data_IF_696625331197
#
_entry.id   IF_696625331197
#
_cell.length_a   1.000
_cell.length_b   1.000
_cell.length_c   1.000
_cell.angle_alpha   90.00
_cell.angle_beta   90.00
_cell.angle_gamma   90.00
#
_symmetry.space_group_name_H-M   'P 1'
#
loop_
_entity.id
_entity.type
_entity.pdbx_description
1 polymer ?
#
# COMPACT_ATOMS: atom_id res chain seq x y z
N UNK A 1 27.57 40.99 -3.11
CA UNK A 1 26.10 42.09 -2.99
C UNK A 1 25.54 42.56 -3.76
N UNK A 2 25.50 42.56 -4.94
CA UNK A 2 24.95 42.80 -6.68
C UNK A 2 23.90 41.46 -6.63
N UNK A 3 24.15 40.13 -6.41
CA UNK A 3 23.18 39.23 -6.56
C UNK A 3 22.44 39.56 -5.02
N UNK A 4 22.12 39.58 -4.08
CA UNK A 4 21.85 39.90 -2.98
C UNK A 4 20.72 40.74 -3.32
N UNK A 5 21.38 42.03 -3.52
CA UNK A 5 20.63 43.34 -3.86
C UNK A 5 19.57 43.03 -5.13
N UNK A 6 19.80 42.21 -5.85
CA UNK A 6 18.91 41.87 -6.95
C UNK A 6 17.96 41.52 -6.23
N UNK A 7 17.85 39.75 -5.98
CA UNK A 7 17.48 39.37 -5.07
C UNK A 7 16.12 39.49 -4.17
N UNK A 8 16.88 40.79 -3.29
CA UNK A 8 15.54 41.34 -2.61
C UNK A 8 14.92 42.77 -2.85
N UNK A 9 15.24 42.96 -4.23
CA UNK A 9 14.55 43.64 -5.30
C UNK A 9 14.80 45.37 -5.45
N UNK A 10 15.73 45.67 -4.72
CA UNK A 10 16.67 46.84 -4.33
C UNK A 10 17.17 47.29 -5.64
N UNK A 11 16.98 47.33 -6.94
CA UNK A 11 17.36 47.25 -8.61
C UNK A 11 15.82 47.39 -9.12
N UNK A 12 15.74 48.92 -9.40
CA UNK A 12 14.85 49.36 -10.42
C UNK A 12 14.99 50.19 -11.83
N UNK A 13 14.07 49.93 -12.67
CA UNK A 13 13.93 51.42 -13.73
C UNK A 13 15.77 50.74 -14.62
N UNK A 14 16.45 51.42 -14.68
CA UNK A 14 18.09 50.98 -15.54
C UNK A 14 18.79 49.97 -14.70
N UNK A 15 18.96 50.16 -13.41
CA UNK A 15 20.17 49.10 -12.64
C UNK A 15 19.08 48.19 -12.37
N UNK A 16 18.61 47.63 -12.68
CA UNK A 16 17.85 46.08 -13.07
C UNK A 16 18.18 45.74 -14.33
N UNK A 17 18.24 46.54 -15.23
CA UNK A 17 18.79 46.37 -16.65
C UNK A 17 20.42 45.80 -16.41
N UNK A 18 21.12 47.10 -16.13
CA UNK A 18 22.56 46.72 -15.46
C UNK A 18 22.79 46.06 -14.22
N UNK A 19 22.14 45.51 -13.95
CA UNK A 19 21.94 44.13 -12.80
C UNK A 19 21.54 43.22 -13.51
N UNK A 20 21.06 42.98 -14.62
CA UNK A 20 20.85 41.69 -15.25
C UNK A 20 22.23 41.46 -15.86
N UNK A 21 23.04 42.53 -17.01
CA UNK A 21 23.91 42.22 -17.85
C UNK A 21 25.04 41.77 -17.07
N UNK A 22 25.21 42.40 -15.70
CA UNK A 22 26.28 42.05 -14.65
C UNK A 22 26.09 41.04 -13.94
N UNK A 23 25.04 39.91 -14.04
CA UNK A 23 24.96 38.52 -13.78
C UNK A 23 24.79 37.87 -14.72
N UNK A 24 24.96 38.20 -15.79
CA UNK A 24 25.24 37.33 -16.78
C UNK A 24 26.90 37.18 -17.04
N UNK A 25 26.96 38.44 -16.84
CA UNK A 25 28.92 38.51 -16.93
C UNK A 25 29.26 37.64 -16.09
N UNK A 26 28.91 37.54 -14.30
CA UNK A 26 29.50 36.69 -13.45
C UNK A 26 29.35 35.22 -13.57
N UNK A 27 28.39 34.57 -14.81
CA UNK A 27 28.48 33.26 -14.89
C UNK A 27 29.35 32.65 -15.82
N UNK A 28 29.80 33.74 -16.39
CA UNK A 28 31.20 33.35 -17.29
C UNK A 28 32.31 33.67 -16.48
N UNK A 29 32.11 33.85 -15.19
CA UNK A 29 33.73 34.08 -14.25
C UNK A 29 34.22 32.75 -14.13
N UNK A 30 35.53 32.55 -14.19
CA UNK A 30 36.33 31.52 -14.55
C UNK A 30 36.13 30.80 -12.56
N UNK A 31 36.17 31.41 -12.12
CA UNK A 31 36.14 30.80 -10.33
C UNK A 31 34.87 30.04 -10.08
N UNK A 32 34.58 28.90 -9.78
CA UNK A 32 33.43 28.10 -9.74
C UNK A 32 33.08 28.98 -8.28
N UNK A 33 34.13 29.18 -7.38
CA UNK A 33 33.71 30.30 -6.37
C UNK A 33 32.42 31.64 -6.37
N UNK A 34 33.00 32.36 -7.46
CA UNK A 34 32.20 33.30 -7.39
C UNK A 34 30.37 32.95 -8.21
N UNK A 35 30.55 31.97 -9.17
CA UNK A 35 29.38 31.30 -9.80
C UNK A 35 28.78 30.99 -8.11
N UNK A 36 28.67 29.84 -7.58
CA UNK A 36 28.71 29.45 -6.09
C UNK A 36 28.09 30.83 -5.16
N UNK A 37 28.38 31.74 -5.31
CA UNK A 37 27.89 32.48 -4.45
C UNK A 37 26.83 33.08 -5.23
N UNK A 38 27.02 33.64 -6.59
CA UNK A 38 25.86 33.81 -7.21
C UNK A 38 24.42 32.62 -6.83
N UNK A 39 24.73 31.24 -7.23
CA UNK A 39 23.89 30.40 -6.72
C UNK A 39 22.91 30.78 -5.69
N UNK A 40 24.17 30.96 -4.53
CA UNK A 40 23.77 30.72 -3.32
C UNK A 40 22.80 31.91 -2.72
N UNK A 41 23.19 33.29 -3.62
CA UNK A 41 21.75 34.09 -3.47
C UNK A 41 20.91 34.33 -4.02
N UNK A 42 20.69 33.28 -5.33
CA UNK A 42 19.55 33.29 -5.81
C UNK A 42 18.78 32.36 -5.81
N UNK A 43 19.05 31.28 -5.04
CA UNK A 43 18.80 29.98 -4.74
C UNK A 43 17.41 29.74 -4.39
N UNK A 44 16.66 30.99 -3.42
CA UNK A 44 15.34 31.05 -3.06
C UNK A 44 14.63 32.22 -3.51
N UNK A 45 15.33 33.14 -4.64
CA UNK A 45 14.46 34.14 -5.10
C UNK A 45 13.54 34.14 -6.14
N UNK A 46 12.09 34.31 -5.21
CA UNK A 46 11.38 34.59 -6.80
C UNK A 46 11.39 35.21 -7.81
N UNK A 47 12.34 36.34 -7.74
CA UNK A 47 12.74 37.12 -8.32
C UNK A 47 14.19 36.91 -9.13
N UNK A 48 14.79 36.04 -8.76
CA UNK A 48 15.99 35.33 -9.84
C UNK A 48 15.04 35.16 -11.26
N UNK A 49 16.09 36.15 -12.21
CA UNK A 49 15.89 35.65 -13.64
C UNK A 49 16.02 34.22 -13.74
N UNK A 50 15.10 33.60 -14.45
CA UNK A 50 15.27 32.29 -14.61
C UNK A 50 16.29 31.73 -15.99
N UNK A 51 16.27 32.65 -16.56
CA UNK A 51 17.80 32.35 -17.72
C UNK A 51 19.03 31.70 -16.56
N UNK A 52 18.87 32.94 -15.75
CA UNK A 52 20.22 32.97 -14.85
C UNK A 52 20.54 31.66 -14.33
N UNK A 53 19.11 31.12 -13.65
CA UNK A 53 19.21 29.67 -12.98
C UNK A 53 18.78 28.51 -13.27
N UNK A 54 18.73 28.76 -14.87
CA UNK A 54 18.84 27.62 -15.47
C UNK A 54 20.65 27.51 -15.84
N UNK A 55 20.95 28.99 -15.91
CA UNK A 55 22.48 28.39 -16.74
C UNK A 55 23.27 28.09 -14.96
N UNK A 56 23.12 27.79 -14.16
CA UNK A 56 23.60 27.95 -12.62
C UNK A 56 23.10 26.35 -12.69
N UNK A 57 22.11 25.76 -13.04
CA UNK A 57 21.29 24.56 -12.95
C UNK A 57 22.30 23.61 -14.01
N UNK A 58 23.04 24.10 -14.85
CA UNK A 58 23.66 23.47 -15.92
C UNK A 58 25.38 23.38 -15.88
N UNK A 59 25.87 24.18 -14.52
CA UNK A 59 26.80 23.96 -13.86
C UNK A 59 27.56 22.97 -13.29
N UNK A 60 29.03 22.69 -12.97
CA UNK A 60 29.01 21.79 -11.85
C UNK A 60 28.49 21.95 -10.75
N UNK A 61 27.88 20.42 -9.96
CA UNK A 61 27.59 20.37 -8.84
C UNK A 61 27.46 21.33 -7.89
N UNK A 62 29.11 21.35 -7.66
CA UNK A 62 28.75 22.64 -6.32
C UNK A 62 28.25 24.37 -6.59
N UNK A 63 28.25 24.39 -7.80
CA UNK A 63 27.27 25.42 -8.14
C UNK A 63 25.81 25.46 -8.34
N UNK A 64 25.08 23.91 -9.11
CA UNK A 64 23.87 23.71 -9.47
C UNK A 64 23.37 22.68 -8.33
N UNK A 65 23.88 22.45 -7.28
CA UNK A 65 22.83 21.70 -5.87
C UNK A 65 21.95 22.68 -5.75
N UNK A 66 22.70 24.00 -4.95
CA UNK A 66 21.62 25.16 -4.46
C UNK A 66 21.01 25.32 -4.72
N UNK A 67 20.80 26.10 -6.38
CA UNK A 67 19.63 26.29 -7.11
C UNK A 67 18.33 25.49 -7.60
N UNK A 68 18.80 24.18 -7.64
CA UNK A 68 18.14 22.94 -8.25
C UNK A 68 17.33 22.75 -6.58
N UNK A 69 18.04 22.61 -5.74
CA UNK A 69 17.29 21.90 -4.49
C UNK A 69 16.11 22.91 -3.43
N UNK A 70 15.60 24.17 -4.21
CA UNK A 70 15.75 25.48 -3.76
C UNK A 70 14.98 26.71 -4.40
N UNK A 71 15.53 26.30 -6.05
CA UNK A 71 14.81 27.37 -6.35
C UNK A 71 13.40 27.85 -7.18
N UNK A 72 12.51 28.53 -6.34
CA UNK A 72 11.06 28.79 -7.08
C UNK A 72 10.74 28.93 -8.21
N UNK A 73 11.78 29.38 -9.17
CA UNK A 73 11.53 29.73 -10.91
C UNK A 73 11.76 28.45 -11.97
N UNK A 74 12.42 27.30 -11.03
CA UNK A 74 12.27 25.95 -11.98
C UNK A 74 11.08 25.70 -11.76
N UNK A 75 10.79 25.04 -13.34
CA UNK A 75 9.68 24.09 -13.60
C UNK A 75 9.90 22.62 -13.57
N UNK A 76 8.88 22.29 -13.78
CA UNK A 76 8.45 20.43 -13.33
C UNK A 76 9.19 19.80 -14.22
N UNK A 77 9.30 20.88 -15.67
CA UNK A 77 9.78 20.01 -16.89
C UNK A 77 11.79 19.90 -16.42
N UNK A 78 11.99 20.99 -15.94
CA UNK A 78 13.40 21.49 -15.85
C UNK A 78 13.78 20.25 -15.05
N UNK A 79 13.32 20.03 -13.62
CA UNK A 79 13.57 19.19 -12.61
C UNK A 79 13.12 17.88 -13.18
N UNK A 80 12.79 18.05 -13.95
CA UNK A 80 12.61 16.33 -14.56
C UNK A 80 13.93 16.08 -15.30
N UNK A 81 14.13 17.12 -16.70
CA UNK A 81 15.01 17.06 -17.32
C UNK A 81 16.16 16.92 -15.74
N UNK A 82 17.02 17.61 -15.29
CA UNK A 82 18.15 17.37 -14.52
C UNK A 82 18.15 16.80 -13.59
N UNK A 83 16.98 15.55 -13.08
CA UNK A 83 16.79 14.55 -12.61
C UNK A 83 17.24 13.36 -13.66
N UNK A 84 16.79 13.46 -14.66
CA UNK A 84 16.84 12.37 -15.64
C UNK A 84 18.80 12.08 -16.24
N UNK A 85 19.44 13.98 -16.68
CA UNK A 85 20.63 13.34 -17.03
C UNK A 85 21.44 14.05 -16.11
N UNK A 86 21.37 14.05 -14.60
CA UNK A 86 21.90 14.81 -13.62
C UNK A 86 22.91 14.04 -13.01
N UNK A 87 24.23 14.15 -12.76
CA UNK A 87 25.09 13.84 -11.47
C UNK A 87 24.22 13.14 -10.29
N UNK A 88 24.60 11.77 -9.36
CA UNK A 88 23.87 11.76 -8.27
C UNK A 88 23.52 12.70 -7.45
N UNK A 89 24.59 14.08 -7.00
CA UNK A 89 24.60 14.84 -6.21
C UNK A 89 23.53 15.91 -7.13
N UNK A 90 23.61 15.97 -7.48
CA UNK A 90 22.04 16.60 -8.61
C UNK A 90 20.67 16.02 -8.32
N UNK A 91 20.81 14.54 -8.61
CA UNK A 91 19.60 13.75 -7.78
C UNK A 91 18.80 14.17 -7.10
N UNK A 92 20.18 13.91 -5.79
CA UNK A 92 19.74 14.18 -4.72
C UNK A 92 19.11 15.44 -4.31
N UNK A 93 19.66 16.69 -5.00
CA UNK A 93 19.02 18.14 -4.39
C UNK A 93 17.83 18.37 -5.13
N UNK A 94 17.69 17.56 -6.38
CA UNK A 94 15.81 17.03 -6.77
C UNK A 94 15.85 17.04 -5.86
N UNK A 95 15.42 15.82 -5.25
CA UNK A 95 14.94 14.81 -4.16
C UNK A 95 14.78 15.46 -3.20
N UNK A 96 15.58 15.99 -2.25
CA UNK A 96 15.57 17.02 -1.07
C UNK A 96 15.08 18.43 -1.28
N UNK A 97 14.06 18.82 -2.50
CA UNK A 97 13.75 19.81 -2.32
C UNK A 97 12.34 19.80 -1.33
N UNK A 98 12.21 21.01 -1.16
CA UNK A 98 10.73 21.60 0.03
C UNK A 98 9.72 20.70 -0.40
N UNK A 99 9.85 20.64 -1.75
CA UNK A 99 8.02 20.39 -2.32
C UNK A 99 8.38 19.75 -3.30
N UNK A 100 7.84 18.55 -3.48
CA UNK A 100 7.62 17.55 -4.98
C UNK A 100 6.20 17.36 -5.83
N UNK A 101 6.14 18.18 -6.77
CA UNK A 101 5.20 18.59 -7.76
C UNK A 101 4.75 16.58 -8.14
N UNK A 102 3.46 16.45 -8.37
CA UNK A 102 2.99 15.35 -9.21
C UNK A 102 4.18 14.34 -10.31
N UNK A 103 4.47 15.54 -11.07
CA UNK A 103 5.27 15.48 -12.26
C UNK A 103 7.02 15.34 -12.01
N UNK A 104 7.02 15.65 -10.88
CA UNK A 104 8.33 15.37 -10.36
C UNK A 104 8.79 14.22 -9.53
N UNK A 105 7.79 13.55 -8.71
CA UNK A 105 7.53 12.45 -8.53
C UNK A 105 7.33 11.60 -9.18
N UNK A 106 6.83 11.41 -10.11
CA UNK A 106 6.40 10.71 -11.04
C UNK A 106 7.44 10.37 -11.75
N UNK A 107 8.25 11.30 -12.25
CA UNK A 107 9.65 10.94 -13.13
C UNK A 107 10.84 9.98 -12.38
N UNK A 108 10.67 10.65 -10.90
CA UNK A 108 11.34 9.60 -10.25
C UNK A 108 11.28 8.53 -10.13
N UNK A 109 9.56 8.32 -9.62
CA UNK A 109 9.44 6.92 -9.68
C UNK A 109 9.77 6.23 -11.16
N UNK A 110 9.27 6.78 -12.17
CA UNK A 110 10.39 5.96 -13.35
C UNK A 110 11.25 5.62 -13.77
N UNK A 111 12.11 6.22 -13.05
CA UNK A 111 13.59 6.05 -13.46
C UNK A 111 14.49 6.44 -12.64
N UNK A 112 14.30 6.91 -11.26
CA UNK A 112 14.74 6.54 -9.94
C UNK A 112 15.25 5.21 -9.97
N UNK A 113 16.40 5.33 -9.37
CA UNK A 113 17.07 3.57 -8.27
C UNK A 113 15.89 3.44 -7.13
N UNK A 114 15.72 2.64 -6.18
CA UNK A 114 15.79 2.24 -5.42
C UNK A 114 15.58 2.84 -4.30
N UNK A 115 16.84 3.47 -3.75
CA UNK A 115 17.12 4.52 -3.07
C UNK A 115 16.22 6.15 -3.09
N UNK A 116 16.71 6.84 -4.20
CA UNK A 116 15.65 8.07 -4.60
C UNK A 116 14.28 7.87 -4.46
N UNK A 117 13.57 6.51 -4.89
CA UNK A 117 12.33 5.77 -4.62
C UNK A 117 11.57 6.23 -3.57
N UNK A 118 12.70 5.45 -2.77
CA UNK A 118 12.34 5.11 -0.92
C UNK A 118 12.35 6.53 -0.30
N UNK A 119 13.57 7.28 -1.06
CA UNK A 119 13.49 8.89 -0.38
C UNK A 119 12.02 9.64 -0.65
N UNK A 120 11.47 9.54 -2.16
CA UNK A 120 10.86 10.08 -2.54
C UNK A 120 9.49 9.51 -2.39
N UNK A 121 9.15 8.38 -1.27
CA UNK A 121 7.87 7.74 -0.71
C UNK A 121 7.50 8.06 0.22
N UNK A 122 8.82 8.49 1.07
CA UNK A 122 8.82 8.55 2.68
C UNK A 122 9.28 10.28 2.47
N UNK A 123 8.82 10.88 1.62
CA UNK A 123 9.08 12.78 1.58
C UNK A 123 8.08 12.97 1.94
N UNK A 124 7.50 13.72 3.11
CA UNK A 124 6.07 14.06 3.61
C UNK A 124 5.16 14.99 2.40
N UNK A 125 5.83 16.19 1.87
CA UNK A 125 5.30 17.42 0.61
C UNK A 125 5.47 16.35 -0.59
N UNK A 126 5.72 14.82 -0.69
CA UNK A 126 5.53 14.66 -2.45
C UNK A 126 4.42 14.40 -2.12
N UNK A 127 3.60 15.09 -3.70
CA UNK A 127 2.75 14.86 -4.14
C UNK A 127 2.78 13.39 -5.10
N UNK A 128 2.13 12.17 -4.88
CA UNK A 128 2.43 11.09 -5.61
C UNK A 128 0.92 10.77 -5.26
N UNK A 129 0.74 10.20 -7.15
CA UNK A 129 -0.33 9.60 -7.50
C UNK A 129 -0.45 8.21 -7.03
N UNK A 130 -2.09 7.50 -6.52
CA UNK A 130 -1.92 6.39 -7.17
C UNK A 130 -1.52 5.19 -7.76
N UNK A 131 -1.29 5.90 -9.59
CA UNK A 131 -0.85 5.23 -10.39
C UNK A 131 0.88 5.15 -10.11
N UNK A 132 1.53 6.18 -9.46
CA UNK A 132 2.99 6.06 -9.34
C UNK A 132 3.21 5.26 -8.23
N UNK A 133 2.24 4.93 -7.01
CA UNK A 133 2.30 4.24 -6.48
C UNK A 133 2.41 2.64 -7.04
N UNK A 134 1.41 2.11 -7.78
CA UNK A 134 1.32 1.12 -8.13
C UNK A 134 2.49 0.79 -9.11
N UNK A 135 3.48 2.07 -9.45
CA UNK A 135 4.85 2.05 -10.40
C UNK A 135 5.42 1.20 -9.71
N UNK A 136 5.54 2.26 -8.79
CA UNK A 136 6.81 1.78 -7.66
C UNK A 136 6.75 0.75 -6.93
N UNK A 137 5.28 0.16 -6.82
CA UNK A 137 5.03 -1.47 -6.21
C UNK A 137 5.89 -2.47 -7.60
N UNK A 138 5.48 -2.32 -8.91
CA UNK A 138 5.85 -3.06 -10.35
C UNK A 138 7.18 -2.97 -10.54
N UNK A 139 7.99 -2.18 -10.38
CA UNK A 139 9.85 -1.70 -10.75
C UNK A 139 10.45 -2.21 -9.34
N UNK A 140 9.62 -2.23 -7.97
CA UNK A 140 10.71 -2.06 -7.46
C UNK A 140 10.04 -2.98 -5.55
N UNK A 141 9.19 -3.51 -5.84
CA UNK A 141 8.23 -4.11 -4.90
C UNK A 141 8.93 -4.97 -4.40
N UNK A 142 9.97 -5.99 -5.04
CA UNK A 142 11.16 -6.55 -4.40
C UNK A 142 12.10 -5.92 -3.59
N UNK A 143 12.36 -4.70 -3.46
CA UNK A 143 13.20 -4.26 -2.69
C UNK A 143 12.28 -4.03 -1.26
N UNK A 144 13.39 -4.41 -0.24
CA UNK A 144 12.77 -4.41 0.82
C UNK A 144 12.19 -2.69 2.01
N UNK A 145 13.53 -1.95 1.13
CA UNK A 145 13.45 -0.49 1.87
C UNK A 145 12.30 0.30 0.75
N UNK A 146 11.88 0.06 -0.25
CA UNK A 146 11.00 0.81 -1.19
C UNK A 146 9.72 -0.11 -0.61
N UNK A 147 9.62 -1.18 -0.64
CA UNK A 147 8.39 -1.93 -0.22
C UNK A 147 7.74 -1.43 1.13
N UNK A 148 8.94 -1.41 2.60
CA UNK A 148 8.63 -0.72 3.53
C UNK A 148 7.92 0.70 3.37
N UNK A 149 8.33 1.79 2.51
CA UNK A 149 7.91 2.73 2.52
C UNK A 149 6.56 2.73 2.26
N UNK A 150 6.14 1.86 1.08
CA UNK A 150 5.09 1.90 0.06
C UNK A 150 3.95 1.72 1.17
N UNK A 151 4.11 0.31 2.11
CA UNK A 151 3.52 0.00 3.11
C UNK A 151 2.75 0.93 4.03
N UNK A 152 3.92 1.51 4.87
CA UNK A 152 3.70 2.22 5.52
C UNK A 152 2.91 3.55 5.27
N UNK A 153 2.44 3.74 3.97
CA UNK A 153 1.22 4.75 3.61
C UNK A 153 0.04 4.44 3.58
N UNK A 154 -0.60 5.36 4.09
CA UNK A 154 -2.07 5.38 4.11
C UNK A 154 -3.23 5.77 3.39
N UNK A 155 -2.33 6.10 1.95
CA UNK A 155 -2.72 6.24 0.91
C UNK A 155 -2.58 5.34 -0.10
N UNK A 156 -2.00 4.43 0.28
CA UNK A 156 -1.44 3.22 -0.69
C UNK A 156 -2.48 2.22 -1.65
N UNK A 157 -3.13 2.58 -3.01
CA UNK A 157 -4.17 1.92 -3.17
C UNK A 157 -4.57 0.06 -3.06
N UNK A 158 -5.61 -0.09 -2.28
CA UNK A 158 -5.57 -1.53 -1.68
C UNK A 158 -5.06 -2.68 -2.52
N UNK A 159 -5.22 -2.56 -3.71
CA UNK A 159 -4.60 -3.63 -4.69
C UNK A 159 -3.31 -3.77 -4.58
N UNK A 160 -2.66 -2.65 -4.30
CA UNK A 160 -1.12 -2.42 -4.38
C UNK A 160 -0.69 -3.30 -3.20
N UNK A 161 -1.55 -2.85 -2.59
CA UNK A 161 -1.22 -3.06 -0.88
C UNK A 161 -1.62 -4.84 -1.22
N UNK A 162 -1.99 -5.82 -1.46
CA UNK A 162 -2.63 -6.88 -1.70
C UNK A 162 -1.21 -7.49 -2.59
N UNK A 163 -1.34 -6.77 -3.52
CA UNK A 163 0.07 -7.34 -4.25
C UNK A 163 1.77 -7.34 -3.40
N UNK A 164 2.09 -6.46 -3.17
CA UNK A 164 2.84 -6.23 -1.70
C UNK A 164 2.69 -7.41 -0.63
N UNK A 165 1.76 -7.82 0.09
CA UNK A 165 1.50 -8.09 0.79
C UNK A 165 2.18 -10.00 0.43
N UNK A 166 1.55 -10.31 -0.98
CA UNK A 166 1.72 -11.17 -1.24
C UNK A 166 3.33 -11.61 -1.60
N UNK A 167 3.87 -10.87 -2.42
CA UNK A 167 5.15 -10.68 -2.58
C UNK A 167 6.16 -10.32 -1.64
N UNK A 168 5.95 -9.83 -0.34
CA UNK A 168 6.76 -9.85 0.69
C UNK A 168 6.07 -11.45 1.60
N UNK A 169 5.08 -12.21 1.62
CA UNK A 169 5.16 -13.41 1.84
C UNK A 169 6.00 -14.49 0.94
N UNK A 170 5.98 -14.09 -0.13
CA UNK A 170 6.51 -15.10 -1.18
C UNK A 170 8.42 -14.53 -0.68
N UNK A 171 9.09 -13.52 -0.87
CA UNK A 171 10.19 -12.93 -0.40
C UNK A 171 10.77 -13.92 1.10
N UNK A 172 9.76 -13.77 2.14
CA UNK A 172 9.76 -14.65 3.42
C UNK A 172 9.96 -16.13 3.36
N UNK A 173 9.26 -16.64 2.11
CA UNK A 173 9.45 -18.33 1.96
C UNK A 173 10.48 -18.51 1.65
N UNK A 174 11.08 -17.65 0.59
CA UNK A 174 12.34 -18.42 0.13
C UNK A 174 13.51 -18.03 1.02
N UNK A 175 13.88 -17.07 2.17
CA UNK A 175 14.80 -17.04 2.84
C UNK A 175 15.15 -18.11 3.60
N UNK A 176 16.52 -19.23 3.53
CA UNK A 176 16.76 -19.78 4.05
C UNK A 176 16.49 -19.90 6.00
N UNK A 177 16.88 -18.78 6.22
CA UNK A 177 16.81 -19.03 7.99
C UNK A 177 15.18 -19.83 8.07
N UNK A 178 14.19 -18.94 7.46
CA UNK A 178 12.71 -19.24 7.03
C UNK A 178 12.53 -20.77 7.42
N UNK A 179 12.87 -20.88 6.15
CA UNK A 179 12.75 -22.69 5.69
C UNK A 179 13.85 -23.69 6.62
N UNK A 180 14.88 -23.16 6.83
CA UNK A 180 15.57 -24.14 7.98
C UNK A 180 14.61 -24.18 8.72
N UNK A 181 14.61 -23.38 10.19
CA UNK A 181 13.53 -23.31 11.14
C UNK A 181 12.41 -23.92 11.31
N UNK A 182 11.46 -23.37 9.84
CA UNK A 182 10.03 -24.43 9.98
C UNK A 182 10.07 -25.63 9.56
N UNK A 183 10.72 -25.67 8.18
CA UNK A 183 10.97 -26.83 7.24
C UNK A 183 9.86 -26.27 6.24
N UNK A 184 10.73 -26.61 4.69
CA UNK A 184 10.20 -26.00 3.42
C UNK A 184 8.63 -25.86 3.11
N UNK A 185 7.96 -27.34 3.02
CA UNK A 185 6.43 -27.18 3.40
C UNK A 185 5.53 -26.65 4.36
N UNK A 186 5.78 -26.88 5.54
CA UNK A 186 5.64 -26.16 5.85
C UNK A 186 5.36 -24.34 6.32
N UNK A 187 7.44 -24.14 6.09
CA UNK A 187 6.84 -22.40 5.16
C UNK A 187 5.97 -22.35 4.26
N UNK A 188 5.77 -23.04 2.72
CA UNK A 188 4.67 -22.46 1.92
C UNK A 188 3.23 -22.17 2.65
N UNK A 189 3.28 -23.06 3.72
CA UNK A 189 1.65 -23.00 3.79
C UNK A 189 1.08 -21.78 4.99
N UNK A 190 2.43 -21.81 6.15
CA UNK A 190 1.78 -21.16 6.91
C UNK A 190 1.98 -19.46 6.63
N UNK A 191 3.19 -19.15 5.34
CA UNK A 191 2.98 -17.96 4.66
C UNK A 191 1.71 -17.48 3.87
N UNK A 192 1.34 -18.22 3.35
CA UNK A 192 0.04 -18.56 2.57
C UNK A 192 -1.28 -18.31 3.26
N UNK A 193 -1.49 -18.80 4.16
CA UNK A 193 -2.22 -18.69 5.54
C UNK A 193 -2.45 -17.05 6.24
N UNK A 194 -0.78 -16.77 6.29
CA UNK A 194 -0.74 -15.41 6.98
C UNK A 194 -0.82 -14.69 6.14
N UNK A 195 -0.72 -14.91 4.69
CA UNK A 195 -1.45 -13.48 3.24
C UNK A 195 -2.58 -14.05 3.75
N UNK A 196 -3.24 -14.60 3.86
CA UNK A 196 -5.31 -15.02 3.56
C UNK A 196 -5.51 -14.16 4.67
N UNK A 197 -4.83 -14.42 6.14
CA UNK A 197 -4.99 -14.00 7.26
C UNK A 197 -5.01 -12.04 6.96
N UNK A 198 -3.71 -11.76 6.61
CA UNK A 198 -3.85 -10.36 6.84
C UNK A 198 -4.75 -9.98 5.26
N UNK A 199 -5.18 -10.62 4.65
CA UNK A 199 -5.92 -10.04 3.57
C UNK A 199 -6.72 -10.08 4.29
N UNK A 200 -7.41 -10.78 5.10
CA UNK A 200 -8.81 -10.64 5.94
C UNK A 200 -8.63 -9.39 6.99
N UNK A 201 -7.87 -9.47 7.64
CA UNK A 201 -7.69 -8.31 8.63
C UNK A 201 -8.05 -7.11 7.97
N UNK A 202 -7.10 -6.62 6.54
CA UNK A 202 -7.13 -5.01 5.58
C UNK A 202 -8.86 -5.22 5.46
N UNK A 203 -9.86 -6.21 5.07
CA UNK A 203 -11.40 -6.08 4.74
C UNK A 203 -11.99 -5.09 5.70
N UNK A 204 -11.51 -5.14 6.87
CA UNK A 204 -12.60 -4.43 8.11
C UNK A 204 -12.42 -2.70 7.72
N UNK A 205 -11.23 -2.35 7.21
CA UNK A 205 -10.71 -1.18 6.77
C UNK A 205 -11.60 -0.43 5.23
N UNK A 206 -11.74 -1.45 4.71
CA UNK A 206 -12.07 -0.90 3.57
C UNK A 206 -13.64 -0.25 3.11
N UNK A 207 -13.52 0.50 2.68
CA UNK A 207 -14.91 1.35 2.20
C UNK A 207 -15.75 0.56 1.74
N UNK A 208 -17.26 0.47 1.75
CA UNK A 208 -18.19 -0.35 1.20
C UNK A 208 -18.41 -0.42 -0.69
N UNK A 209 -17.81 1.07 -0.76
CA UNK A 209 -17.88 1.44 -2.04
C UNK A 209 -16.46 1.13 -3.12
N UNK A 210 -15.29 0.16 -2.41
CA UNK A 210 -14.30 0.10 -2.75
C UNK A 210 -14.10 -1.64 -2.88
N UNK A 211 -15.01 -2.16 -1.71
CA UNK A 211 -15.22 -3.36 -1.81
C UNK A 211 -15.06 -4.41 -3.04
N UNK A 212 -15.65 -3.97 -4.16
CA UNK A 212 -16.36 -4.60 -5.45
C UNK A 212 -15.24 -4.70 -6.09
N UNK A 213 -14.69 -3.78 -6.78
CA UNK A 213 -13.05 -3.51 -7.48
C UNK A 213 -12.03 -4.30 -6.61
N UNK A 214 -12.14 -3.89 -5.20
CA UNK A 214 -10.94 -5.32 -4.85
C UNK A 214 -11.17 -6.53 -4.95
N UNK A 215 -12.33 -6.55 -4.33
CA UNK A 215 -12.64 -8.42 -4.75
C UNK A 215 -12.46 -8.80 -6.11
N UNK A 216 -12.62 -8.27 -7.14
CA UNK A 216 -12.49 -8.63 -8.74
C UNK A 216 -11.36 -8.55 -8.52
N UNK A 217 -10.29 -7.71 -8.32
CA UNK A 217 -8.79 -8.14 -8.13
C UNK A 217 -8.20 -9.80 -7.53
N UNK A 218 -9.26 -9.59 -6.23
CA UNK A 218 -9.10 -10.92 -5.70
C UNK A 218 -9.26 -12.33 -6.67
N UNK A 219 -10.26 -11.85 -7.07
CA UNK A 219 -10.60 -13.02 -8.14
C UNK A 219 -9.99 -13.14 -10.07
N UNK A 220 -9.13 -12.20 -10.47
CA UNK A 220 -8.54 -11.93 -10.83
C UNK A 220 -6.90 -12.61 -10.87
N UNK A 221 -6.82 -12.50 -9.43
CA UNK A 221 -5.59 -13.03 -9.20
C UNK A 221 -5.74 -14.62 -8.85
N UNK A 222 -7.10 -14.99 -8.46
CA UNK A 222 -6.67 -16.17 -8.48
C UNK A 222 -6.99 -16.80 -6.96
N UNK A 223 -6.91 -15.61 -6.41
CA UNK A 223 -7.54 -15.59 -4.76
C UNK A 223 -8.29 -15.70 -3.61
N UNK A 224 -9.37 -16.13 -4.67
CA UNK A 224 -10.74 -16.37 -3.67
C UNK A 224 -11.12 -17.67 -3.93
N UNK A 225 -10.27 -18.75 -3.16
CA UNK A 225 -10.23 -19.86 -2.45
C UNK A 225 -10.92 -20.39 -1.66
N UNK A 226 -11.49 -21.44 -1.70
CA UNK A 226 -12.80 -22.20 -0.76
C UNK A 226 -12.22 -21.92 0.85
N UNK A 227 -10.42 -22.17 0.37
CA UNK A 227 -10.19 -22.18 2.29
C UNK A 227 -10.21 -20.46 2.51
N UNK A 228 -10.16 -19.51 1.81
CA UNK A 228 -10.02 -18.26 1.65
C UNK A 228 -11.64 -17.79 2.13
N UNK A 229 -12.61 -17.99 1.23
CA UNK A 229 -13.92 -17.81 1.97
C UNK A 229 -14.49 -18.39 3.20
N UNK A 230 -13.76 -19.92 3.76
CA UNK A 230 -14.33 -19.88 5.09
C UNK A 230 -13.57 -19.47 5.95
N UNK A 231 -12.48 -19.16 6.20
CA UNK A 231 -11.68 -18.38 6.83
C UNK A 231 -12.35 -16.89 6.94
N UNK A 232 -12.67 -16.01 5.91
CA UNK A 232 -13.39 -14.49 5.51
C UNK A 232 -14.71 -15.29 6.81
N UNK A 233 -15.92 -16.00 6.54
CA UNK A 233 -17.09 -16.53 7.04
C UNK A 233 -16.51 -16.32 8.65
N UNK A 234 -15.20 -16.89 8.94
CA UNK A 234 -15.40 -17.43 10.15
C UNK A 234 -14.34 -16.47 11.15
N UNK A 235 -14.16 -15.69 10.18
CA UNK A 235 -13.76 -14.27 10.96
C UNK A 235 -14.68 -13.31 10.77
N UNK A 236 -15.89 -13.28 10.09
CA UNK A 236 -17.02 -12.68 10.36
C UNK A 236 -17.54 -11.29 9.02
N UNK A 237 -16.04 -11.05 8.35
CA UNK A 237 -16.08 -10.72 7.35
C UNK A 237 -17.23 -10.78 5.69
N UNK A 238 -18.64 -10.40 6.08
CA UNK A 238 -19.87 -11.21 5.62
C UNK A 238 -19.95 -10.21 4.25
N UNK A 239 -19.24 -9.23 4.29
CA UNK A 239 -19.42 -7.81 2.90
C UNK A 239 -18.61 -8.36 2.39
N UNK A 240 -17.41 -8.76 2.74
CA UNK A 240 -16.39 -9.78 1.85
C UNK A 240 -16.63 -10.75 1.60
N UNK A 241 -16.93 -11.59 2.24
CA UNK A 241 -18.02 -13.25 1.44
C UNK A 241 -18.83 -12.81 0.95
N UNK A 242 -19.89 -12.04 0.85
CA UNK A 242 -21.16 -11.25 -0.32
C UNK A 242 -20.48 -11.00 -1.13
N UNK A 243 -19.21 -9.97 -1.53
CA UNK A 243 -18.92 -9.53 -2.58
C UNK A 243 -18.24 -10.35 -3.66
N UNK A 244 -17.67 -11.43 -2.56
CA UNK A 244 -16.40 -12.85 -3.29
C UNK A 244 -18.05 -13.63 -3.81
N UNK A 245 -19.31 -13.60 -3.40
CA UNK A 245 -20.04 -14.62 -4.06
C UNK A 245 -21.05 -13.93 -5.05
N UNK A 246 -20.89 -12.21 -5.00
CA UNK A 246 -21.26 -11.73 -6.30
C UNK A 246 -20.17 -11.72 -6.99
N UNK A 247 -18.87 -11.95 -6.93
CA UNK A 247 -18.03 -11.82 -8.37
C UNK A 247 -17.52 -13.14 -9.03
N UNK A 248 -17.79 -14.55 -8.01
CA UNK A 248 -17.84 -15.63 -8.26
C UNK A 248 -19.21 -16.35 -9.40
N UNK A 249 -20.21 -15.65 -9.12
CA UNK A 249 -21.64 -16.30 -8.79
C UNK A 249 -21.88 -15.78 -10.33
N UNK A 250 -21.53 -14.42 -10.50
CA UNK A 250 -22.14 -13.37 -11.51
C UNK A 250 -23.68 -13.04 -11.30
N UNK A 251 -24.32 -13.31 -10.12
CA UNK A 251 -25.14 -12.78 -9.79
C UNK A 251 -25.78 -11.56 -9.04
N UNK A 252 -26.37 -10.75 -8.86
CA UNK A 252 -26.34 -9.51 -8.90
C UNK A 252 -26.53 -9.31 -7.38
N UNK A 253 -25.93 -8.51 -6.85
CA UNK A 253 -25.69 -8.45 -5.65
C UNK A 253 -27.00 -8.06 -4.20
N UNK A 254 -28.13 -7.71 -4.81
CA UNK A 254 -29.14 -8.35 -4.02
C UNK A 254 -29.86 -9.40 -4.06
N UNK A 255 -29.26 -10.01 -4.95
CA UNK A 255 -29.69 -11.43 -4.88
C UNK A 255 -29.01 -12.79 -4.02
N UNK A 256 -27.65 -12.43 -4.26
CA UNK A 256 -27.01 -13.18 -3.50
C UNK A 256 -27.16 -12.44 -1.66
N UNK A 257 -27.38 -10.90 -1.63
CA UNK A 257 -27.37 -10.28 -0.26
C UNK A 257 -28.90 -11.06 0.77
N UNK A 258 -30.09 -11.19 -0.33
CA UNK A 258 -30.98 -11.80 0.01
C UNK A 258 -30.67 -13.58 0.67
N UNK A 259 -30.21 -14.25 -0.68
CA UNK A 259 -29.68 -15.92 -0.10
C UNK A 259 -28.88 -15.54 1.29
N UNK A 260 -27.50 -14.88 1.19
CA UNK A 260 -27.02 -14.88 2.82
C UNK A 260 -27.39 -14.70 3.66
N UNK A 261 -28.62 -13.30 3.76
CA UNK A 261 -28.98 -13.26 4.79
C UNK A 261 -30.49 -13.95 5.43
N UNK A 262 -30.68 -14.39 4.60
CA UNK A 262 -32.06 -15.99 4.71
C UNK A 262 -31.39 -16.69 5.04
N UNK A 263 -30.36 -17.36 4.88
CA UNK A 263 -29.92 -18.68 4.60
C UNK A 263 -30.84 -19.65 4.92
N UNK A 264 -31.47 -20.18 3.88
CA UNK A 264 -32.45 -21.32 3.46
C UNK A 264 -31.28 -22.33 2.94
N UNK A 265 -31.37 -23.69 2.94
CA UNK A 265 -30.31 -24.21 2.19
C UNK A 265 -30.48 -24.69 1.25
N UNK A 266 -31.51 -25.10 0.36
CA UNK A 266 -31.99 -25.19 -1.25
C UNK A 266 -31.06 -24.00 -1.82
N UNK A 267 -31.51 -22.34 -1.62
CA UNK A 267 -31.17 -21.15 -2.25
C UNK A 267 -29.64 -21.18 -1.99
N UNK A 268 -29.31 -20.95 -1.31
CA UNK A 268 -27.53 -21.33 -0.46
C UNK A 268 -26.54 -22.44 -0.79
N UNK A 269 -26.93 -23.51 -0.88
CA UNK A 269 -26.29 -24.51 -2.03
C UNK A 269 -26.32 -24.00 -3.56
N UNK A 270 -27.65 -23.79 -4.12
CA UNK A 270 -27.53 -23.74 -5.22
C UNK A 270 -26.56 -22.27 -5.42
N UNK A 271 -26.29 -21.65 -4.69
CA UNK A 271 -25.81 -20.56 -4.56
C UNK A 271 -23.83 -21.02 -4.60
N UNK A 272 -23.46 -21.73 -3.83
CA UNK A 272 -22.34 -22.17 -3.79
C UNK A 272 -22.12 -22.93 -4.96
N UNK A 273 -22.95 -23.93 -5.53
CA UNK A 273 -22.67 -24.90 -6.47
C UNK A 273 -22.52 -23.27 -7.68
N UNK A 274 -23.08 -22.45 -8.26
CA UNK A 274 -23.08 -21.61 -8.69
C UNK A 274 -21.68 -21.07 -8.93
N UNK A 275 -21.61 -20.90 -7.83
CA UNK A 275 -19.94 -19.31 -7.28
C UNK A 275 -18.84 -20.95 -7.40
N UNK A 276 -18.70 -22.17 -7.86
CA UNK A 276 -17.88 -23.31 -8.38
C UNK A 276 -17.53 -23.70 -7.20
N UNK A 277 -18.24 -23.81 -6.09
CA UNK A 277 -17.43 -24.37 -4.63
C UNK A 277 -17.63 -25.33 -4.53
N UNK A 278 -16.64 -26.08 -3.24
CA UNK A 278 -17.17 -28.23 -3.65
C UNK A 278 -18.64 -28.02 -2.63
N UNK A 279 -19.32 -28.82 -2.54
CA UNK A 279 -20.88 -29.22 -1.75
C UNK A 279 -20.46 -29.17 -0.66
N UNK A 280 -19.21 -30.11 -0.07
CA UNK A 280 -18.83 -30.07 1.28
C UNK A 280 -18.87 -28.66 2.30
N UNK A 281 -18.61 -27.44 1.71
CA UNK A 281 -18.25 -26.11 1.90
C UNK A 281 -19.62 -25.50 2.34
N UNK A 282 -20.52 -26.08 1.69
CA UNK A 282 -22.17 -25.14 1.81
C UNK A 282 -22.76 -25.23 3.38
N UNK A 283 -22.56 -26.52 3.77
CA UNK A 283 -22.51 -26.41 5.13
C UNK A 283 -22.20 -25.77 6.07
N UNK A 284 -20.81 -25.75 5.91
CA UNK A 284 -20.15 -25.08 7.40
C UNK A 284 -20.51 -24.10 6.66
N UNK A 285 -20.30 -22.86 6.08
CA UNK A 285 -20.56 -21.88 5.43
C UNK A 285 -21.95 -21.10 5.66
N UNK A 286 -23.07 -21.65 5.59
CA UNK A 286 -24.31 -21.55 5.99
C UNK A 286 -24.30 -21.09 8.04
N UNK A 287 -23.59 -22.74 8.27
CA UNK A 287 -23.94 -22.90 9.84
C UNK A 287 -23.10 -21.71 10.51
N UNK A 288 -22.08 -21.09 10.04
CA UNK A 288 -21.01 -20.14 10.26
C UNK A 288 -22.06 -18.46 10.02
N UNK A 289 -22.62 -18.51 9.11
CA UNK A 289 -23.17 -16.80 8.95
C UNK A 289 -24.56 -17.35 10.31
N UNK A 290 -25.28 -18.39 9.81
CA UNK A 290 -26.29 -18.24 10.98
C UNK A 290 -25.74 -18.15 12.43
N UNK A 291 -24.60 -18.51 12.71
CA UNK A 291 -24.10 -18.39 14.43
C UNK A 291 -24.00 -16.97 14.98
N UNK A 292 -23.35 -16.23 13.54
CA UNK A 292 -22.73 -15.07 13.69
C UNK A 292 -24.19 -14.26 14.15
N UNK A 293 -25.14 -14.47 12.93
CA UNK A 293 -26.43 -13.63 13.08
C UNK A 293 -27.23 -14.47 14.43
N UNK A 294 -27.19 -15.28 15.28
CA UNK A 294 -27.37 -15.87 16.55
C UNK A 294 -27.02 -15.03 17.14
N UNK A 295 -25.59 -14.77 17.57
CA UNK A 295 -25.14 -14.48 18.39
C UNK A 295 -24.58 -12.97 18.42
N UNK A 296 -24.54 -12.44 17.23
CA UNK A 296 -25.21 -10.83 16.89
C UNK A 296 -26.68 -10.64 17.68
N UNK A 297 -27.81 -11.29 17.78
CA UNK A 297 -29.10 -11.01 18.06
C UNK A 297 -29.18 -11.13 19.53
N UNK A 298 -27.93 -12.21 20.23
CA UNK A 298 -28.18 -12.50 21.15
C UNK A 298 -28.27 -10.68 22.64
N UNK A 299 -28.95 -10.46 23.45
CA UNK A 299 -29.28 -9.06 24.48
C UNK A 299 -27.93 -8.84 25.41
N UNK A 300 -26.80 -9.58 24.81
CA UNK A 300 -25.45 -9.99 26.12
C UNK A 300 -24.72 -8.94 25.36
N UNK A 301 -24.09 -7.66 26.90
CA UNK A 301 -23.37 -7.23 26.20
C UNK A 301 -21.62 -7.99 25.56
N UNK A 302 -21.18 -8.33 24.66
CA UNK A 302 -19.91 -8.63 24.12
C UNK A 302 -18.61 -7.61 23.82
N UNK A 303 -18.14 -8.23 23.91
CA UNK A 303 -16.76 -8.10 22.98
C UNK A 303 -16.73 -8.22 21.73
N UNK A 304 -17.03 -7.19 21.04
CA UNK A 304 -16.85 -7.53 19.24
C UNK A 304 -15.25 -8.29 18.92
N UNK A 305 -14.38 -7.75 19.24
CA UNK A 305 -12.98 -8.84 19.55
C UNK A 305 -12.91 -10.34 19.67
N UNK A 306 -14.02 -10.82 20.96
CA UNK A 306 -14.24 -12.10 21.39
C UNK A 306 -15.09 -12.53 20.41
N UNK A 307 -16.01 -11.96 19.70
CA UNK A 307 -17.10 -12.56 18.99
C UNK A 307 -16.49 -13.79 17.82
N UNK A 308 -14.80 -13.19 17.17
CA UNK A 308 -14.51 -14.57 16.13
C UNK A 308 -14.41 -15.66 16.69
N UNK A 309 -13.80 -16.03 18.02
CA UNK A 309 -13.21 -17.07 18.83
C UNK A 309 -14.76 -17.99 19.00
N UNK A 310 -15.38 -16.99 19.76
CA UNK A 310 -16.55 -17.45 20.60
C UNK A 310 -17.51 -18.26 19.04
N UNK A 311 -17.82 -17.49 17.90
CA UNK A 311 -18.68 -18.30 17.08
C UNK A 311 -17.42 -19.61 16.10
N UNK A 312 -16.14 -19.36 16.00
CA UNK A 312 -15.55 -20.36 15.87
C UNK A 312 -15.47 -21.66 16.82
N UNK A 313 -15.40 -21.67 18.23
CA UNK A 313 -15.32 -22.66 18.81
C UNK A 313 -16.96 -23.40 18.64
N UNK A 314 -18.00 -22.48 18.91
CA UNK A 314 -19.42 -22.76 18.36
C UNK A 314 -19.64 -23.72 17.20
N UNK A 315 -18.87 -23.58 16.06
CA UNK A 315 -18.60 -23.94 15.09
C UNK A 315 -17.69 -25.05 14.90
N UNK A 316 -16.72 -25.27 15.63
CA UNK A 316 -16.22 -26.26 15.91
C UNK A 316 -16.79 -27.54 16.54
N UNK A 317 -18.17 -27.38 17.38
CA UNK A 317 -18.46 -28.13 18.28
C UNK A 317 -19.86 -28.69 17.47
N UNK A 318 -20.24 -28.20 16.44
CA UNK A 318 -21.49 -28.11 15.82
C UNK A 318 -21.23 -29.45 14.79
N UNK A 319 -19.89 -29.12 14.24
CA UNK A 319 -19.02 -30.12 13.20
C UNK A 319 -18.49 -31.24 13.50
N UNK A 320 -17.59 -31.39 15.16
CA UNK A 320 -17.30 -32.44 15.78
C UNK A 320 -17.68 -33.76 15.70
N UNK A 321 -19.27 -33.41 15.55
CA UNK A 321 -20.19 -34.92 15.44
C UNK A 321 -20.68 -35.09 14.22
N UNK A 322 -20.10 -34.29 13.14
CA UNK A 322 -20.47 -35.05 11.83
C UNK A 322 -18.68 -35.44 11.33
N UNK A 323 -18.35 -35.98 12.18
CA UNK A 323 -16.50 -36.32 11.76
C UNK A 323 -16.62 -37.24 10.00
N UNK A 324 -18.04 -38.20 10.02
CA UNK A 324 -17.61 -39.31 9.20
C UNK A 324 -18.32 -39.22 7.76
N UNK A 325 -18.66 -37.99 7.80
CA UNK A 325 -19.10 -37.10 6.15
C UNK A 325 -17.59 -37.44 5.07
N UNK A 326 -17.87 -38.06 3.84
CA UNK A 326 -16.72 -38.14 2.61
C UNK A 326 -16.31 -36.58 2.06
N UNK A 327 -15.34 -36.13 2.36
CA UNK A 327 -14.82 -35.07 1.75
C UNK A 327 -14.90 -33.59 2.90
N UNK A 328 -15.52 -33.85 3.96
CA UNK A 328 -15.37 -33.11 4.98
C UNK A 328 -14.13 -33.37 5.81
N UNK A 329 -12.97 -34.16 5.72
CA UNK A 329 -12.03 -34.08 6.28
C UNK A 329 -11.12 -32.89 6.38
N UNK A 330 -10.98 -32.49 4.86
CA UNK A 330 -10.22 -31.32 4.75
C UNK A 330 -10.57 -29.85 5.26
N UNK A 331 -11.75 -29.84 4.99
CA UNK A 331 -12.92 -28.52 5.49
C UNK A 331 -12.14 -28.32 7.44
N UNK A 332 -12.27 -29.54 7.62
CA UNK A 332 -11.92 -30.09 9.47
C UNK A 332 -11.09 -29.68 9.84
N UNK A 333 -10.12 -29.89 8.85
CA UNK A 333 -9.07 -29.56 9.14
C UNK A 333 -8.41 -28.37 9.03
N UNK A 334 -9.02 -27.70 8.51
CA UNK A 334 -9.13 -26.57 8.18
C UNK A 334 -9.29 -25.57 9.41
N UNK A 335 -10.80 -26.18 9.59
CA UNK A 335 -11.49 -25.08 10.84
C UNK A 335 -11.23 -25.31 12.56
N UNK A 336 -10.62 -26.48 12.45
CA UNK A 336 -9.66 -26.69 13.77
C UNK A 336 -8.46 -25.69 13.37
N UNK A 337 -7.81 -26.17 12.26
CA UNK A 337 -6.70 -24.48 12.47
C UNK A 337 -7.21 -23.27 12.67
N UNK A 338 -8.04 -22.83 12.39
CA UNK A 338 -8.81 -21.35 12.27
C UNK A 338 -9.22 -21.19 13.89
N UNK A 339 -9.91 -22.49 14.14
CA UNK A 339 -9.96 -22.20 15.74
C UNK A 339 -8.85 -22.13 16.43
N UNK A 340 -7.58 -22.99 16.46
CA UNK A 340 -6.50 -22.37 17.14
C UNK A 340 -6.17 -20.95 16.70
N UNK A 341 -6.21 -20.50 15.68
CA UNK A 341 -5.33 -19.15 15.13
C UNK A 341 -5.87 -18.41 15.77
N UNK A 342 -7.18 -18.36 15.78
CA UNK A 342 -8.74 -17.29 16.52
C UNK A 342 -7.93 -16.84 17.81
N UNK A 343 -8.29 -17.85 18.73
CA UNK A 343 -7.90 -18.43 20.31
C UNK A 343 -6.06 -17.56 20.67
N UNK A 344 -5.44 -18.07 20.05
CA UNK A 344 -3.92 -17.58 19.62
C UNK A 344 -4.10 -15.90 19.24
N UNK A 345 -4.66 -15.25 18.57
CA UNK A 345 -4.98 -13.83 18.05
C UNK A 345 -5.82 -13.18 19.22
N UNK A 346 -7.08 -13.46 19.49
CA UNK A 346 -7.82 -13.11 20.79
C UNK A 346 -6.52 -13.02 21.97
N UNK A 347 -5.69 -14.10 22.44
CA UNK A 347 -4.72 -14.01 23.87
C UNK A 347 -3.96 -12.59 23.75
N UNK A 348 -3.38 -13.11 22.47
CA UNK A 348 -2.38 -11.93 22.04
C UNK A 348 -3.18 -10.31 21.88
N UNK A 349 -3.92 -10.07 21.61
CA UNK A 349 -4.54 -8.93 21.40
C UNK A 349 -5.26 -8.46 22.95
N UNK A 350 -5.38 -9.41 24.08
CA UNK A 350 -5.84 -8.90 25.55
C UNK A 350 -4.45 -8.52 26.11
N UNK A 351 -3.46 -9.58 25.37
CA UNK A 351 -2.17 -9.39 26.69
C UNK A 351 -1.49 -8.23 26.15
N UNK A 352 -1.47 -7.05 24.78
CA UNK A 352 -1.36 -5.91 24.08
C UNK A 352 -1.95 -4.88 24.79
N UNK A 353 -2.96 -5.01 24.87
CA UNK A 353 -3.96 -4.52 25.81
C UNK A 353 -3.78 -4.05 27.90
N UNK A 354 -3.54 -5.42 27.93
CA UNK A 354 -2.64 -5.75 29.32
C UNK A 354 -1.52 -4.71 30.04
N UNK A 355 -0.86 -4.93 28.49
CA UNK A 355 0.63 -4.20 28.97
C UNK A 355 0.81 -2.74 28.81
N UNK A 356 -0.65 -1.92 28.13
CA UNK A 356 -0.87 -0.61 27.74
C UNK A 356 -1.91 0.08 28.54
N UNK A 357 -2.56 -0.52 29.64
CA UNK A 357 -2.97 -0.19 30.63
C UNK A 357 -2.34 -0.21 32.04
#
# INVERSE_FOLDING_TARGET
MLAAAFAAGHLEGEDHTTGLVALGHFLDDPSPKVRRALADALATSTRAPRRIVLALADDVDDVACPVVSASPVLLCSDLVDLFAYGSPRLRAAVTSREDLSRKVSAAIVEIGSAAEVADVIDHPAADITPCSLRRAAERLGDDADVRGCLLARADLPLDVRQQLLLEAGQALSRMALVRNTVGERRTDKLILESCEAATVDMAGDVRPSHMATWVEHLRRSGQLSTAFLIRIVCAGQVDLFTASLVALSGLSERRVRAIVVDGRQGAFDALMKTAGLPDASGPLLRTAIRLWKRIANEDRPFDDRAMPSLVMSRLADVFAERRDEPGFEAVMTLLRRLETETVRRSVRQTFVQLAAA
#
